data_IF_046740881808
#
_entry.id   IF_046740881808
#
_cell.length_a   1.000
_cell.length_b   1.000
_cell.length_c   1.000
_cell.angle_alpha   90.00
_cell.angle_beta   90.00
_cell.angle_gamma   90.00
#
_symmetry.space_group_name_H-M   'P 1'
#
loop_
_entity.id
_entity.type
_entity.pdbx_description
1 polymer ?
#
# COMPACT_ATOMS: atom_id res chain seq x y z
N UNK A 1 -2.63 -27.07 -19.84
CA UNK A 1 -2.69 -25.20 -19.58
C UNK A 1 -3.15 -24.75 -18.10
N UNK A 2 -2.06 -24.49 -17.35
CA UNK A 2 -2.26 -23.63 -16.22
C UNK A 2 -3.58 -22.24 -16.57
N UNK A 3 -4.56 -22.63 -16.09
CA UNK A 3 -5.95 -21.65 -15.82
C UNK A 3 -5.73 -20.43 -15.87
N UNK A 4 -5.66 -19.22 -16.61
CA UNK A 4 -5.71 -17.87 -15.38
C UNK A 4 -6.12 -17.12 -14.69
N UNK A 5 -5.43 -16.48 -13.81
CA UNK A 5 -5.93 -16.13 -12.65
C UNK A 5 -7.85 -15.74 -12.39
N UNK A 6 -8.21 -15.63 -13.32
CA UNK A 6 -9.78 -14.91 -13.80
C UNK A 6 -10.56 -16.30 -13.71
N UNK A 7 -10.02 -16.96 -14.28
CA UNK A 7 -10.92 -18.49 -14.43
C UNK A 7 -10.36 -19.16 -13.24
N UNK A 8 -9.38 -19.15 -12.33
CA UNK A 8 -9.27 -19.92 -11.31
C UNK A 8 -10.20 -19.02 -10.73
N UNK A 9 -10.34 -17.89 -10.01
CA UNK A 9 -11.35 -16.89 -9.22
C UNK A 9 -13.22 -17.51 -9.90
N UNK A 10 -13.05 -17.20 -10.90
CA UNK A 10 -14.49 -17.90 -11.92
C UNK A 10 -15.06 -19.05 -11.27
N UNK A 11 -13.85 -20.02 -11.49
CA UNK A 11 -13.92 -21.32 -10.98
C UNK A 11 -14.63 -21.90 -9.74
N UNK A 12 -13.34 -20.68 -8.96
CA UNK A 12 -13.46 -20.90 -7.22
C UNK A 12 -14.96 -20.84 -6.58
N UNK A 13 -15.31 -19.27 -7.37
CA UNK A 13 -16.46 -18.82 -7.18
C UNK A 13 -17.58 -19.60 -7.18
N UNK A 14 -17.79 -20.22 -8.34
CA UNK A 14 -18.88 -21.30 -8.91
C UNK A 14 -18.84 -22.08 -8.02
N UNK A 15 -17.99 -22.98 -7.41
CA UNK A 15 -17.81 -23.99 -6.75
C UNK A 15 -18.39 -23.69 -5.12
N UNK A 16 -17.85 -22.64 -4.96
CA UNK A 16 -17.92 -22.07 -3.75
C UNK A 16 -19.38 -21.63 -3.45
N UNK A 17 -20.15 -21.37 -4.23
CA UNK A 17 -21.55 -20.76 -4.08
C UNK A 17 -22.67 -20.93 -5.24
N UNK A 18 -22.46 -22.21 -6.04
CA UNK A 18 -23.12 -22.46 -7.09
C UNK A 18 -23.88 -21.59 -8.04
N UNK A 19 -23.30 -20.65 -8.25
CA UNK A 19 -23.15 -19.72 -9.15
C UNK A 19 -22.42 -19.21 -9.90
N UNK A 20 -22.69 -19.06 -11.42
CA UNK A 20 -21.38 -17.57 -11.85
C UNK A 20 -21.19 -16.51 -11.17
N UNK A 21 -20.48 -15.84 -10.64
CA UNK A 21 -20.09 -14.46 -10.76
C UNK A 21 -20.63 -13.36 -11.26
N UNK A 22 -20.99 -12.48 -10.52
CA UNK A 22 -21.49 -11.20 -11.54
C UNK A 22 -20.59 -10.38 -12.50
N UNK A 23 -19.38 -10.70 -11.43
CA UNK A 23 -18.37 -9.69 -11.73
C UNK A 23 -16.57 -10.27 -11.48
N UNK A 24 -15.95 -9.50 -12.35
CA UNK A 24 -14.27 -9.40 -11.67
C UNK A 24 -13.68 -8.46 -11.79
N UNK A 25 -13.29 -8.60 -9.75
CA UNK A 25 -12.39 -7.23 -9.71
C UNK A 25 -10.68 -7.32 -9.61
N UNK A 26 -9.79 -6.44 -9.32
CA UNK A 26 -8.90 -6.33 -9.88
C UNK A 26 -7.46 -5.37 -8.81
N UNK A 27 -7.18 -5.66 -8.05
CA UNK A 27 -5.76 -4.90 -7.58
C UNK A 27 -4.49 -5.43 -7.26
N UNK A 28 -3.16 -4.64 -8.17
CA UNK A 28 -1.91 -4.85 -8.25
C UNK A 28 -0.87 -4.74 -7.00
N UNK A 29 -0.35 -5.94 -6.69
CA UNK A 29 1.05 -5.14 -6.05
C UNK A 29 1.61 -4.15 -6.78
N UNK A 30 2.94 -3.96 -5.87
CA UNK A 30 4.03 -2.83 -6.28
C UNK A 30 5.27 -3.54 -5.97
N UNK A 31 6.62 -2.35 -6.87
CA UNK A 31 7.57 -1.91 -6.63
C UNK A 31 7.97 -0.74 -6.14
N UNK A 32 8.78 -0.44 -5.82
CA UNK A 32 9.15 1.16 -5.07
C UNK A 32 10.65 1.36 -6.08
N UNK A 33 10.46 2.49 -7.36
CA UNK A 33 11.79 2.61 -7.52
C UNK A 33 13.00 3.59 -6.50
N UNK A 34 12.29 4.50 -6.04
CA UNK A 34 12.81 5.08 -4.81
C UNK A 34 12.02 5.49 -3.73
N UNK A 35 12.34 6.08 -2.34
CA UNK A 35 11.57 7.11 -1.81
C UNK A 35 11.60 6.06 -0.49
N UNK A 36 12.30 5.20 -0.59
CA UNK A 36 11.93 4.14 0.59
C UNK A 36 12.22 4.96 2.15
N UNK A 37 11.14 4.19 2.67
CA UNK A 37 10.68 5.07 4.15
C UNK A 37 10.58 7.10 4.22
N UNK A 38 10.05 7.02 3.04
CA UNK A 38 9.90 8.63 3.11
C UNK A 38 8.04 8.93 2.92
N UNK A 39 7.27 7.65 2.90
CA UNK A 39 6.02 8.22 2.97
C UNK A 39 5.33 8.32 4.25
N UNK A 40 6.00 7.67 5.56
CA UNK A 40 5.13 7.67 6.76
C UNK A 40 5.95 9.15 6.82
N UNK A 41 6.87 9.53 6.10
CA UNK A 41 7.89 10.65 6.80
C UNK A 41 7.14 12.26 6.34
N UNK A 42 5.85 11.96 5.34
CA UNK A 42 5.39 13.24 4.84
C UNK A 42 6.10 13.35 3.21
N UNK A 43 6.89 12.60 2.92
CA UNK A 43 8.04 12.71 1.85
C UNK A 43 7.51 12.65 0.27
N UNK A 44 8.14 12.34 -0.72
CA UNK A 44 8.04 11.57 -1.92
C UNK A 44 8.16 9.96 -2.42
N UNK A 45 7.38 9.64 -3.09
CA UNK A 45 8.10 7.97 -3.53
C UNK A 45 7.10 8.12 -4.92
N UNK A 46 8.13 7.14 -5.36
CA UNK A 46 8.17 6.84 -6.82
C UNK A 46 8.03 5.52 -7.17
N UNK A 47 6.39 4.84 -6.98
CA UNK A 47 6.42 3.05 -7.27
C UNK A 47 5.96 2.97 -9.03
N UNK A 48 6.15 2.21 -8.87
CA UNK A 48 5.30 0.88 -10.12
C UNK A 48 4.43 0.01 -9.61
N UNK A 49 2.89 -0.01 -10.21
CA UNK A 49 2.08 -1.62 -9.96
C UNK A 49 2.73 -2.19 -11.33
N UNK A 50 2.69 -3.84 -10.35
CA UNK A 50 3.18 -4.43 -11.54
C UNK A 50 2.43 -5.55 -12.25
N UNK A 51 2.77 -6.23 -12.90
CA UNK A 51 1.79 -7.44 -13.38
C UNK A 51 0.85 -8.27 -12.31
N UNK A 52 1.48 -8.72 -11.29
CA UNK A 52 0.80 -9.80 -10.59
C UNK A 52 -0.15 -8.75 -9.44
N UNK A 53 -1.17 -9.62 -9.02
CA UNK A 53 -2.48 -8.58 -8.74
C UNK A 53 -3.38 -10.21 -7.78
N UNK A 54 -4.16 -9.31 -6.86
CA UNK A 54 -5.05 -9.81 -6.01
C UNK A 54 -6.17 -9.43 -7.16
N UNK A 55 -6.91 -10.99 -7.33
CA UNK A 55 -8.50 -11.19 -8.06
C UNK A 55 -9.51 -11.56 -7.61
N UNK A 56 -10.76 -10.96 -7.62
CA UNK A 56 -11.66 -11.40 -6.76
C UNK A 56 -13.19 -11.79 -7.67
N UNK A 57 -13.89 -12.97 -7.96
CA UNK A 57 -14.69 -13.12 -8.46
C UNK A 57 -16.33 -12.73 -7.67
N UNK A 58 -16.88 -11.97 -7.92
CA UNK A 58 -17.66 -11.56 -6.85
C UNK A 58 -19.08 -11.69 -7.17
N UNK A 59 -19.78 -11.89 -6.03
CA UNK A 59 -21.13 -11.96 -6.37
C UNK A 59 -22.59 -11.08 -5.88
N UNK A 60 -23.15 -10.02 -6.21
CA UNK A 60 -24.15 -9.19 -4.94
C UNK A 60 -25.01 -10.38 -4.07
N UNK A 61 -25.27 -9.61 -3.39
CA UNK A 61 -26.48 -10.69 -1.92
C UNK A 61 -27.86 -9.60 -1.75
N UNK A 62 -28.35 -9.88 -1.03
CA UNK A 62 -29.68 -9.59 -0.97
C UNK A 62 -29.52 -9.12 0.49
N UNK A 63 -28.73 -9.66 1.55
CA UNK A 63 -28.41 -9.32 3.03
C UNK A 63 -27.11 -8.50 3.34
N UNK A 64 -26.57 -8.35 4.43
CA UNK A 64 -25.53 -7.93 4.59
C UNK A 64 -24.29 -9.06 4.73
N UNK A 65 -24.70 -9.99 4.29
CA UNK A 65 -23.00 -10.88 4.93
C UNK A 65 -22.18 -10.73 3.42
N UNK A 66 -20.90 -10.79 4.03
CA UNK A 66 -19.85 -11.07 3.14
C UNK A 66 -19.42 -12.50 3.44
N UNK A 67 -19.57 -13.05 2.68
CA UNK A 67 -18.89 -14.34 2.49
C UNK A 67 -17.60 -14.53 1.40
N UNK A 68 -16.26 -14.72 1.90
CA UNK A 68 -15.40 -14.92 0.67
C UNK A 68 -14.55 -16.25 1.09
N UNK A 69 -14.40 -17.05 -0.16
CA UNK A 69 -13.15 -18.14 -0.14
C UNK A 69 -12.28 -17.28 -0.70
N UNK A 70 -10.83 -17.46 0.07
CA UNK A 70 -9.01 -17.59 -0.38
C UNK A 70 -8.81 -18.83 -1.39
N UNK A 71 -8.56 -19.00 -2.03
CA UNK A 71 -7.74 -20.09 -3.32
C UNK A 71 -6.08 -20.00 -2.34
N UNK A 72 -5.56 -18.88 -2.04
CA UNK A 72 -4.38 -18.99 -0.90
C UNK A 72 -4.24 -19.72 0.26
N UNK A 73 -5.54 -19.63 0.79
CA UNK A 73 -5.76 -20.32 2.47
C UNK A 73 -6.55 -21.43 2.30
N UNK A 74 -7.48 -21.76 1.01
CA UNK A 74 -8.51 -22.75 0.98
C UNK A 74 -9.24 -22.61 2.17
N UNK A 75 -9.63 -21.52 2.34
CA UNK A 75 -10.92 -21.00 3.68
C UNK A 75 -11.41 -20.37 3.03
N UNK A 76 -12.61 -20.72 3.41
CA UNK A 76 -14.36 -19.85 3.67
C UNK A 76 -14.12 -19.28 4.84
N UNK A 77 -14.72 -17.82 4.61
CA UNK A 77 -14.74 -17.01 5.87
C UNK A 77 -15.95 -15.99 5.78
N UNK A 78 -16.76 -15.65 6.80
CA UNK A 78 -18.45 -14.99 6.41
C UNK A 78 -17.71 -14.05 7.85
N UNK A 79 -18.38 -12.72 7.55
CA UNK A 79 -19.34 -12.43 8.49
C UNK A 79 -20.55 -11.27 8.55
N UNK A 80 -20.86 -10.39 8.75
CA UNK A 80 -22.13 -9.82 8.93
C UNK A 80 -21.11 -8.30 8.49
N UNK A 81 -22.09 -7.33 7.49
CA UNK A 81 -21.57 -6.06 7.37
C UNK A 81 -21.28 -5.13 8.91
N UNK A 82 -22.26 -5.11 9.65
CA UNK A 82 -22.73 -4.92 11.00
C UNK A 82 -21.15 -4.74 11.99
N UNK A 83 -20.87 -6.17 11.83
CA UNK A 83 -20.05 -6.98 12.77
C UNK A 83 -18.76 -5.95 13.04
N UNK A 84 -18.27 -5.07 11.96
CA UNK A 84 -16.87 -4.63 11.97
C UNK A 84 -17.36 -3.12 11.73
N UNK A 85 -18.38 -3.00 12.33
CA UNK A 85 -18.31 -1.42 12.97
C UNK A 85 -17.62 -0.66 13.66
N UNK A 86 -16.83 -1.72 14.78
CA UNK A 86 -16.16 -1.44 15.95
C UNK A 86 -14.83 -1.65 15.62
N UNK A 87 -13.43 -1.29 16.21
CA UNK A 87 -12.28 -2.16 15.84
C UNK A 87 -12.39 -3.58 17.15
N UNK A 88 -11.14 -4.42 16.28
CA UNK A 88 -11.09 -5.68 17.18
C UNK A 88 -10.60 -5.69 18.47
N UNK A 89 -10.73 -6.03 19.89
CA UNK A 89 -10.58 -5.99 20.93
C UNK A 89 -9.23 -6.97 20.67
N UNK A 90 -9.31 -7.98 19.81
CA UNK A 90 -8.12 -8.76 19.63
C UNK A 90 -7.42 -8.40 18.95
N UNK A 91 -6.05 -8.78 18.41
CA UNK A 91 -5.11 -8.36 17.55
C UNK A 91 -5.58 -9.54 16.27
N UNK A 92 -5.62 -8.74 15.14
CA UNK A 92 -5.94 -9.37 13.91
C UNK A 92 -4.80 -10.56 14.17
N UNK A 93 -5.32 -11.51 13.03
CA UNK A 93 -4.18 -12.87 13.24
C UNK A 93 -4.62 -13.77 11.98
N UNK A 94 -5.30 -13.10 11.13
CA UNK A 94 -6.24 -14.43 9.72
C UNK A 94 -6.02 -13.10 8.39
N UNK A 95 -5.87 -13.95 7.65
CA UNK A 95 -6.28 -13.37 6.43
C UNK A 95 -7.46 -12.28 6.25
N UNK A 96 -8.45 -13.02 6.67
CA UNK A 96 -9.70 -12.57 6.38
C UNK A 96 -9.49 -10.83 7.33
N UNK A 97 -9.06 -10.86 8.40
CA UNK A 97 -8.61 -9.02 8.86
C UNK A 97 -8.50 -8.19 8.30
N UNK A 98 -7.63 -8.46 6.67
CA UNK A 98 -7.78 -7.57 5.69
C UNK A 98 -9.05 -7.38 5.07
N UNK A 99 -9.87 -8.27 5.18
CA UNK A 99 -11.51 -8.21 4.31
C UNK A 99 -11.88 -7.15 5.27
N UNK A 100 -12.18 -7.74 6.66
CA UNK A 100 -13.31 -7.46 7.67
C UNK A 100 -12.56 -5.12 7.82
N UNK A 101 -11.22 -5.29 8.04
CA UNK A 101 -10.17 -4.10 8.24
C UNK A 101 -10.83 -3.35 7.00
N UNK A 102 -11.15 -3.56 5.62
CA UNK A 102 -11.51 -2.90 4.84
C UNK A 102 -12.71 -2.53 4.42
N UNK A 103 -13.61 -3.04 5.24
CA UNK A 103 -15.23 -3.26 5.24
C UNK A 103 -15.20 -2.16 6.70
N UNK A 104 -14.68 -2.44 7.18
CA UNK A 104 -14.97 -0.98 8.73
C UNK A 104 -14.51 0.22 8.23
N UNK A 105 -13.45 0.53 7.62
CA UNK A 105 -12.63 1.35 7.02
C UNK A 105 -13.88 1.89 5.94
N UNK A 106 -14.16 1.45 4.90
CA UNK A 106 -15.13 2.07 4.53
C UNK A 106 -16.32 2.47 5.15
N UNK A 107 -16.71 1.77 5.98
CA UNK A 107 -18.16 2.21 6.40
C UNK A 107 -17.83 3.26 7.59
N UNK A 108 -16.45 3.31 7.92
CA UNK A 108 -16.14 4.73 9.12
C UNK A 108 -16.18 6.18 7.83
N UNK A 109 -15.97 5.55 6.83
CA UNK A 109 -15.76 6.60 5.68
C UNK A 109 -17.32 7.31 5.25
N UNK A 110 -18.18 6.60 5.54
CA UNK A 110 -19.68 7.09 5.66
C UNK A 110 -19.81 5.99 4.33
N UNK A 111 -19.39 5.24 3.56
CA UNK A 111 -19.78 4.49 2.34
C UNK A 111 -20.80 2.93 3.05
N UNK A 112 -21.83 3.33 2.04
CA UNK A 112 -22.70 2.23 2.06
C UNK A 112 -22.17 0.64 1.52
N UNK A 113 -21.50 0.01 2.29
CA UNK A 113 -21.42 -1.77 2.20
C UNK A 113 -22.46 -2.18 2.38
N UNK A 114 -22.82 -3.44 1.09
CA UNK A 114 -23.62 -4.40 1.31
C UNK A 114 -23.21 -5.76 1.05
N UNK A 115 -24.08 -7.10 1.39
CA UNK A 115 -23.52 -8.22 1.30
C UNK A 115 -23.02 -8.64 -0.33
N UNK A 116 -21.97 -9.47 -0.13
CA UNK A 116 -21.45 -9.94 -1.56
C UNK A 116 -21.04 -11.66 -1.06
N UNK A 117 -21.10 -12.36 -2.02
CA UNK A 117 -20.20 -13.65 -2.29
C UNK A 117 -19.06 -12.85 -2.82
N UNK A 118 -17.77 -13.84 -2.65
CA UNK A 118 -16.69 -13.76 -3.23
C UNK A 118 -15.62 -14.82 -3.36
N UNK A 119 -14.91 -14.93 -4.53
CA UNK A 119 -13.50 -16.08 -4.18
C UNK A 119 -12.53 -15.08 -5.18
N UNK A 120 -11.06 -15.39 -4.14
CA UNK A 120 -9.84 -14.57 -4.37
C UNK A 120 -8.10 -15.35 -4.37
N UNK A 121 -7.93 -14.85 -5.17
CA UNK A 121 -6.83 -15.45 -5.78
C UNK A 121 -5.71 -14.63 -5.94
N UNK A 122 -4.59 -14.57 -5.40
CA UNK A 122 -3.36 -13.43 -5.76
C UNK A 122 -2.16 -14.36 -6.60
N UNK A 123 -1.55 -14.02 -7.43
CA UNK A 123 0.05 -14.31 -7.69
C UNK A 123 1.15 -12.97 -6.95
N UNK A 124 0.90 -12.13 -6.26
CA UNK A 124 1.77 -11.55 -5.62
C UNK A 124 2.03 -12.33 -4.62
N UNK A 125 3.36 -12.14 -4.49
CA UNK A 125 4.26 -13.25 -3.31
C UNK A 125 4.29 -12.41 -2.15
N UNK A 126 3.57 -13.15 -1.38
CA UNK A 126 3.13 -13.11 -0.02
C UNK A 126 4.28 -13.20 1.22
N UNK A 127 4.63 -12.12 1.61
CA UNK A 127 5.65 -11.51 2.81
C UNK A 127 6.63 -11.47 1.68
N UNK A 128 6.84 -11.02 0.27
CA UNK A 128 8.45 -11.00 -0.50
C UNK A 128 8.45 -9.38 -0.45
N UNK A 129 7.62 -8.33 0.27
CA UNK A 129 8.14 -6.86 0.51
C UNK A 129 7.07 -5.94 -1.54
N UNK A 130 6.31 -7.01 -1.96
CA UNK A 130 5.30 -6.55 -3.05
C UNK A 130 4.25 -6.24 -2.89
N UNK A 131 3.77 -5.66 -1.75
CA UNK A 131 2.37 -5.41 -1.16
C UNK A 131 1.41 -6.40 -1.56
N UNK A 132 1.42 -7.65 -1.15
CA UNK A 132 0.28 -8.48 -0.93
C UNK A 132 -0.89 -7.76 0.27
N UNK A 133 -1.02 -7.14 0.90
CA UNK A 133 -1.78 -6.86 1.71
C UNK A 133 -2.29 -5.66 1.20
N UNK A 134 -1.88 -4.13 0.88
CA UNK A 134 -2.14 -3.59 0.21
C UNK A 134 -3.18 -3.99 -1.69
N UNK A 135 -2.25 -4.73 -1.87
CA UNK A 135 -3.78 -5.54 -3.22
C UNK A 135 -4.67 -5.80 -2.30
N UNK A 136 -4.68 -7.34 -1.67
CA UNK A 136 -6.24 -7.45 -1.35
C UNK A 136 -7.57 -6.37 -0.71
N UNK A 137 -6.42 -5.38 0.48
CA UNK A 137 -7.23 -4.40 0.62
C UNK A 137 -7.73 -3.76 -0.42
N UNK A 138 -7.26 -3.36 -1.60
CA UNK A 138 -7.85 -2.74 -2.22
C UNK A 138 -8.96 -3.48 -3.69
N UNK A 139 -8.15 -4.82 -3.68
CA UNK A 139 -9.51 -5.80 -4.20
C UNK A 139 -10.50 -5.54 -3.43
N UNK A 140 -10.44 -5.93 -2.36
CA UNK A 140 -11.82 -5.58 -1.08
C UNK A 140 -12.44 -4.49 -1.63
N UNK A 141 -11.98 -3.28 -1.54
CA UNK A 141 -12.32 -1.79 -1.67
C UNK A 141 -13.08 -1.94 -3.49
N UNK A 142 -12.38 -2.19 -4.17
CA UNK A 142 -12.78 -2.30 -5.37
C UNK A 142 -13.98 -3.31 -5.72
N UNK A 143 -14.73 -4.64 -4.92
CA UNK A 143 -15.60 -5.03 -4.78
C UNK A 143 -16.53 -4.45 -3.82
N UNK A 144 -16.20 -3.52 -2.97
CA UNK A 144 -17.61 -3.22 -2.42
C UNK A 144 -18.15 -2.03 -2.90
N UNK A 145 -16.96 -1.24 -3.89
CA UNK A 145 -17.15 -0.50 -4.40
C UNK A 145 -18.27 -0.75 -5.98
N UNK A 146 -18.08 -1.93 -6.24
CA UNK A 146 -18.64 -2.06 -7.77
C UNK A 146 -19.92 -2.63 -7.44
N UNK A 147 -19.75 -4.04 -6.41
CA UNK A 147 -21.43 -3.97 -6.03
C UNK A 147 -22.13 -3.11 -5.49
N UNK A 148 -21.67 -2.17 -4.39
CA UNK A 148 -22.38 -0.94 -3.94
C UNK A 148 -22.78 0.19 -4.85
N UNK A 149 -22.02 0.08 -6.04
CA UNK A 149 -22.33 1.56 -7.23
C UNK A 149 -21.92 2.80 -6.59
N UNK A 150 -20.68 2.35 -5.62
CA UNK A 150 -19.58 3.65 -5.28
C UNK A 150 -18.79 4.15 -6.16
N UNK A 151 -18.52 5.17 -5.88
CA UNK A 151 -17.47 6.60 -6.72
C UNK A 151 -16.17 6.15 -6.11
N UNK A 152 -15.31 5.73 -7.50
CA UNK A 152 -14.14 5.37 -6.96
C UNK A 152 -12.94 6.37 -7.32
N UNK A 153 -12.48 6.88 -6.27
CA UNK A 153 -11.52 7.92 -5.55
C UNK A 153 -10.06 7.19 -5.38
N UNK A 154 -9.28 7.31 -6.55
CA UNK A 154 -7.97 6.60 -5.85
C UNK A 154 -7.26 6.81 -4.74
N UNK A 155 -7.09 8.12 -4.34
CA UNK A 155 -6.98 8.50 -2.76
C UNK A 155 -7.23 8.60 -2.00
N UNK A 156 -9.23 8.58 -1.86
CA UNK A 156 -10.01 7.97 -1.04
C UNK A 156 -10.00 6.75 -0.81
N UNK A 157 -9.78 5.95 -1.46
CA UNK A 157 -9.71 4.45 -1.10
C UNK A 157 -8.51 3.72 -0.72
N UNK A 158 -7.19 4.52 -1.18
CA UNK A 158 -5.84 3.99 -0.69
C UNK A 158 -6.02 4.42 1.16
N UNK A 159 -6.45 5.47 1.29
CA UNK A 159 -6.86 6.28 2.35
C UNK A 159 -7.32 5.43 3.20
N UNK A 160 -8.44 4.99 2.96
CA UNK A 160 -9.33 3.79 3.63
C UNK A 160 -8.18 2.26 3.88
N UNK A 161 -7.75 1.61 2.79
CA UNK A 161 -6.80 0.58 2.97
C UNK A 161 -5.87 0.68 3.91
N UNK A 162 -5.08 2.28 3.72
CA UNK A 162 -4.70 2.57 4.55
C UNK A 162 -4.69 2.43 6.17
N UNK A 163 -6.03 2.71 6.67
CA UNK A 163 -6.52 2.89 7.60
C UNK A 163 -6.94 1.66 8.28
N UNK A 164 -7.08 0.59 7.29
CA UNK A 164 -7.35 -1.02 7.59
C UNK A 164 -6.21 -1.30 8.15
N UNK A 165 -5.13 -1.02 7.20
CA UNK A 165 -4.02 -1.99 7.37
C UNK A 165 -3.15 -1.01 8.92
N UNK A 166 -3.61 0.06 9.09
CA UNK A 166 -2.71 0.65 10.38
C UNK A 166 -3.62 0.62 11.67
N UNK A 167 -4.92 0.25 11.16
CA UNK A 167 -5.95 0.51 12.78
C UNK A 167 -7.15 -0.69 13.04
N UNK A 168 -7.14 -1.72 11.89
CA UNK A 168 -7.80 -2.95 11.97
C UNK A 168 -6.12 -4.35 12.25
N UNK A 169 -5.64 -3.83 11.09
CA UNK A 169 -4.06 -5.60 11.34
C UNK A 169 -3.56 -4.59 12.05
N UNK A 170 -3.20 -3.52 12.57
CA UNK A 170 -2.01 -3.33 13.49
C UNK A 170 -0.67 -2.69 12.57
N UNK A 171 -0.65 -2.66 11.27
CA UNK A 171 0.90 -2.26 10.63
C UNK A 171 1.36 -1.07 9.97
N UNK A 172 1.77 -0.51 10.85
CA UNK A 172 1.76 1.42 11.05
C UNK A 172 2.25 1.70 9.44
N UNK A 173 2.13 1.37 8.76
CA UNK A 173 2.36 1.78 7.03
C UNK A 173 2.13 3.36 6.60
N UNK A 174 3.37 3.69 5.76
CA UNK A 174 2.90 4.80 4.88
C UNK A 174 1.27 5.05 3.72
N UNK A 175 1.55 5.44 3.12
CA UNK A 175 0.41 5.52 1.84
C UNK A 175 0.77 4.77 0.16
N UNK A 176 1.89 4.72 0.25
CA UNK A 176 2.57 4.23 -0.72
C UNK A 176 2.09 2.97 -1.64
N UNK A 177 1.70 1.96 -0.70
CA UNK A 177 1.54 1.07 -1.20
C UNK A 177 0.12 0.55 -2.37
N UNK A 178 -1.07 1.40 -0.99
CA UNK A 178 -2.23 1.68 -1.24
C UNK A 178 -2.30 2.36 -2.55
N UNK A 179 -1.93 3.80 -2.13
CA UNK A 179 -2.02 4.30 -3.58
C UNK A 179 -1.38 4.30 -4.93
N UNK A 180 -0.88 3.66 -5.14
CA UNK A 180 -0.02 3.12 -6.70
C UNK A 180 -0.92 1.80 -7.11
N UNK A 181 -1.20 1.03 -6.11
CA UNK A 181 -2.41 -0.24 -6.18
C UNK A 181 -3.76 0.46 -6.89
N UNK A 182 -4.17 1.67 -6.35
CA UNK A 182 -5.06 2.27 -6.80
C UNK A 182 -5.14 3.16 -7.67
N UNK A 183 -4.39 3.45 -7.73
CA UNK A 183 -4.31 4.92 -8.93
C UNK A 183 -3.23 4.38 -10.06
N UNK A 184 -2.70 3.86 -10.30
CA UNK A 184 -1.43 3.43 -10.90
C UNK A 184 -2.35 2.79 -12.39
N UNK A 185 -1.20 3.18 -13.69
CA UNK A 185 -1.25 3.43 -14.99
C UNK A 185 -0.35 2.28 -15.84
N UNK A 186 -0.84 1.77 -16.39
CA UNK A 186 0.68 0.88 -17.70
C UNK A 186 1.79 1.43 -18.15
N UNK A 187 2.38 1.07 -18.29
CA UNK A 187 3.96 1.84 -18.36
C UNK A 187 4.17 3.26 -17.46
N UNK A 188 3.60 3.39 -16.70
CA UNK A 188 4.13 4.69 -15.87
C UNK A 188 4.11 4.09 -14.57
N UNK A 189 5.25 5.20 -13.77
CA UNK A 189 6.16 5.46 -12.35
C UNK A 189 5.10 6.36 -11.91
N UNK A 190 4.09 6.16 -10.59
CA UNK A 190 3.42 7.28 -9.76
C UNK A 190 4.59 7.93 -9.07
N UNK A 191 4.64 9.25 -9.27
CA UNK A 191 5.30 9.98 -8.42
C UNK A 191 4.09 10.85 -7.47
N UNK A 192 4.09 10.54 -5.76
CA UNK A 192 3.28 10.65 -4.92
C UNK A 192 4.13 11.79 -4.01
N UNK A 193 3.63 12.88 -3.89
CA UNK A 193 3.46 13.41 -2.34
C UNK A 193 3.47 12.87 -1.16
N UNK A 194 3.73 12.63 -0.70
CA UNK A 194 2.41 12.20 0.64
C UNK A 194 2.12 12.43 1.70
N UNK A 195 2.37 13.88 1.43
CA UNK A 195 1.59 14.58 2.57
C UNK A 195 0.38 15.23 1.95
N UNK A 196 0.37 15.20 0.50
CA UNK A 196 -0.85 16.39 -0.28
C UNK A 196 -1.28 15.01 -0.65
N UNK A 197 -1.48 14.34 -0.93
CA UNK A 197 -1.71 12.95 -1.57
C UNK A 197 -2.20 13.14 -3.22
N UNK A 198 -1.13 14.52 -3.55
CA UNK A 198 -0.82 14.90 -4.88
C UNK A 198 -0.62 13.91 -5.74
N UNK A 199 -0.60 13.19 -7.20
CA UNK A 199 -0.14 12.46 -7.73
C UNK A 199 0.53 12.77 -9.12
N UNK A 200 1.50 12.30 -9.74
CA UNK A 200 1.67 12.54 -10.97
C UNK A 200 2.39 11.18 -11.94
N UNK A 201 1.35 10.66 -13.16
CA UNK A 201 1.96 9.53 -13.33
C UNK A 201 3.01 9.91 -14.79
N UNK A 202 4.07 9.43 -14.37
CA UNK A 202 5.16 9.39 -15.20
C UNK A 202 5.53 8.22 -16.30
N UNK A 203 5.79 8.66 -17.37
CA UNK A 203 5.65 7.73 -18.62
C UNK A 203 7.14 7.08 -18.47
N UNK A 204 6.91 5.70 -18.44
CA UNK A 204 8.92 5.08 -18.62
C UNK A 204 9.32 4.86 -19.94
N UNK A 205 10.23 5.39 -20.30
CA UNK A 205 10.81 4.98 -21.56
C UNK A 205 10.68 3.35 -22.29
N UNK A 206 9.85 3.38 -23.37
CA UNK A 206 9.73 1.61 -23.81
C UNK A 206 10.53 0.98 -23.87
N UNK A 207 12.03 1.46 -23.73
CA UNK A 207 13.19 0.28 -23.66
C UNK A 207 13.58 -0.19 -22.28
N UNK A 208 12.83 -0.06 -21.24
CA UNK A 208 12.95 0.07 -20.35
C UNK A 208 12.20 -1.27 -19.53
N UNK A 209 13.25 -2.02 -18.87
CA UNK A 209 12.61 -3.49 -18.51
C UNK A 209 13.51 -3.36 -16.92
N UNK A 210 12.25 -3.63 -16.24
CA UNK A 210 12.01 -3.66 -15.09
C UNK A 210 12.52 -5.20 -14.13
N UNK A 211 13.40 -4.91 -13.46
CA UNK A 211 13.49 -6.87 -13.24
C UNK A 211 13.66 -6.82 -11.27
N UNK A 212 12.98 -7.53 -10.82
CA UNK A 212 12.67 -8.21 -9.73
C UNK A 212 12.75 -9.17 -9.42
N UNK A 213 14.18 -8.81 -8.20
CA UNK A 213 14.79 -10.00 -7.54
C UNK A 213 14.09 -10.33 -6.36
N UNK A 214 13.61 -11.62 -6.01
CA UNK A 214 13.22 -12.30 -4.35
C UNK A 214 14.26 -12.55 -4.42
N UNK A 215 14.20 -12.44 -2.98
CA UNK A 215 15.62 -13.19 -2.11
C UNK A 215 15.42 -14.65 -1.51
N UNK A 216 13.99 -15.08 -1.54
CA UNK A 216 13.45 -15.98 -0.85
C UNK A 216 13.21 -16.12 0.16
N UNK A 217 13.87 -14.57 1.25
CA UNK A 217 13.47 -14.13 2.27
C UNK A 217 12.45 -14.22 2.44
N UNK A 218 11.11 -14.26 3.25
CA UNK A 218 9.79 -14.13 4.20
C UNK A 218 9.56 -13.53 5.44
N UNK A 219 8.79 -12.19 5.08
CA UNK A 219 8.76 -11.45 7.08
C UNK A 219 8.13 -12.39 7.16
N UNK A 220 7.00 -11.86 8.85
CA UNK A 220 5.71 -12.37 9.15
C UNK A 220 4.55 -11.54 9.20
N UNK A 221 3.55 -11.57 9.11
CA UNK A 221 2.15 -11.21 9.02
C UNK A 221 2.52 -9.98 10.06
N UNK A 222 3.06 -9.92 11.05
CA UNK A 222 3.57 -7.97 11.60
C UNK A 222 5.04 -8.04 12.07
N UNK A 223 5.23 -6.82 11.29
CA UNK A 223 6.90 -6.59 11.05
C UNK A 223 6.79 -5.38 11.82
N UNK A 224 7.85 -6.13 13.20
CA UNK A 224 7.76 -5.48 14.09
C UNK A 224 9.14 -4.73 13.98
N UNK A 225 9.76 -4.54 12.87
CA UNK A 225 11.41 -3.61 12.62
C UNK A 225 10.75 -2.97 11.99
N UNK A 226 9.25 -2.82 11.01
CA UNK A 226 8.85 -1.84 10.59
C UNK A 226 8.39 -0.65 11.24
N UNK A 227 7.38 -0.78 12.32
CA UNK A 227 7.26 -0.35 13.08
C UNK A 227 8.54 0.70 13.89
N UNK A 228 9.07 -0.08 14.54
CA UNK A 228 10.10 0.26 15.09
C UNK A 228 11.51 1.45 13.98
N UNK A 229 11.20 1.53 12.74
CA UNK A 229 11.90 2.12 12.16
C UNK A 229 11.14 3.44 12.11
N UNK A 230 9.57 3.68 11.94
CA UNK A 230 8.92 4.05 12.06
C UNK A 230 8.70 5.21 13.40
N UNK A 231 8.47 4.45 14.27
CA UNK A 231 9.12 4.81 16.25
C UNK A 231 10.09 5.59 15.86
N UNK A 232 11.16 5.18 15.78
CA UNK A 232 12.49 6.09 15.70
C UNK A 232 12.48 7.48 14.59
N UNK A 233 11.62 7.25 13.31
CA UNK A 233 11.90 8.62 13.14
C UNK A 233 10.86 9.64 13.27
N UNK A 234 9.42 8.80 14.29
CA UNK A 234 8.93 9.92 15.17
C UNK A 234 9.31 10.68 16.13
N UNK A 235 10.33 9.81 16.77
CA UNK A 235 11.25 10.73 17.91
C UNK A 235 11.87 11.75 17.15
N UNK A 236 12.88 11.11 15.92
CA UNK A 236 13.55 11.97 15.62
C UNK A 236 12.59 13.53 15.10
N UNK A 237 11.59 13.21 14.54
CA UNK A 237 10.74 14.77 13.92
C UNK A 237 10.38 15.23 15.36
N UNK A 238 9.86 14.59 16.69
CA UNK A 238 9.78 15.33 17.81
C UNK A 238 11.07 15.83 18.49
N UNK A 239 12.02 15.54 18.35
CA UNK A 239 13.49 16.30 18.61
C UNK A 239 13.94 17.67 17.70
N UNK A 240 13.66 17.81 16.48
CA UNK A 240 13.61 18.72 16.00
C UNK A 240 12.19 19.83 16.29
N UNK A 241 11.52 19.26 16.83
CA UNK A 241 10.07 20.51 16.58
C UNK A 241 9.45 20.33 15.07
N UNK A 242 9.33 19.49 14.54
CA UNK A 242 8.33 19.29 13.42
C UNK A 242 7.36 17.80 13.39
N UNK A 243 6.44 18.47 12.88
CA UNK A 243 5.63 17.19 12.64
C UNK A 243 6.27 15.60 11.85
N UNK A 244 6.48 16.18 10.37
CA UNK A 244 7.67 14.82 9.80
C UNK A 244 9.03 15.39 9.32
N UNK A 245 9.89 14.54 9.19
CA UNK A 245 11.08 14.65 8.71
C UNK A 245 11.23 15.34 7.18
N UNK A 246 9.87 15.24 6.75
CA UNK A 246 10.36 16.26 5.24
C UNK A 246 10.61 17.99 5.30
N UNK A 247 10.45 17.99 6.85
CA UNK A 247 10.40 19.76 7.04
C UNK A 247 12.16 19.88 7.94
N UNK A 248 12.88 19.09 8.11
CA UNK A 248 14.09 18.77 8.79
C UNK A 248 14.97 19.13 7.02
N UNK A 249 15.71 19.68 7.02
CA UNK A 249 16.89 20.30 5.96
C UNK A 249 18.23 19.53 6.52
N UNK A 250 18.78 19.06 5.36
CA UNK A 250 20.53 18.52 5.74
C UNK A 250 21.17 19.30 6.21
N UNK A 251 20.84 20.71 6.18
CA UNK A 251 21.62 22.03 7.26
C UNK A 251 20.95 21.86 8.75
N UNK A 252 19.92 21.80 9.30
CA UNK A 252 19.29 21.55 10.32
C UNK A 252 20.09 20.34 11.08
N UNK A 253 20.04 18.89 10.12
CA UNK A 253 20.23 17.89 10.80
C UNK A 253 22.04 17.68 11.13
N UNK A 254 22.76 18.92 9.95
CA UNK A 254 24.08 18.64 10.11
C UNK A 254 24.48 19.79 11.26
N UNK A 255 23.82 20.61 11.81
CA UNK A 255 24.08 21.51 13.20
C UNK A 255 23.78 20.94 13.88
N UNK A 256 22.59 19.89 14.40
CA UNK A 256 22.39 19.27 15.65
C UNK A 256 23.73 17.92 15.74
N UNK A 257 24.52 17.63 14.45
CA UNK A 257 25.80 17.18 14.74
C UNK A 257 26.87 17.10 15.08
N UNK A 258 27.05 18.99 14.98
CA UNK A 258 27.85 19.62 15.69
C UNK A 258 27.72 19.88 17.06
N UNK A 259 26.56 20.17 17.71
CA UNK A 259 26.60 20.32 19.12
C UNK A 259 26.57 18.95 19.55
N UNK A 260 25.95 18.07 19.09
CA UNK A 260 26.22 16.50 19.94
C UNK A 260 27.75 16.13 19.51
N UNK A 261 28.26 16.40 18.85
CA UNK A 261 29.86 15.96 19.03
C UNK A 261 31.22 16.91 19.67
N UNK A 262 30.49 18.30 19.92
CA UNK A 262 31.30 19.17 21.54
C UNK A 262 31.05 17.99 22.72
N UNK A 263 29.64 17.78 22.58
CA UNK A 263 28.99 16.97 23.72
C UNK A 263 29.59 15.72 24.06
N UNK A 264 30.36 14.76 23.65
CA UNK A 264 31.16 13.27 23.83
C UNK A 264 31.03 12.28 24.74
N UNK A 265 29.35 11.54 24.31
CA UNK A 265 29.68 10.33 24.58
C UNK A 265 28.13 9.63 24.07
N UNK A 266 28.07 8.63 23.02
CA UNK A 266 27.46 7.82 22.90
C UNK A 266 26.71 7.51 21.49
N UNK A 267 26.92 6.37 20.51
CA UNK A 267 26.87 5.94 19.03
C UNK A 267 25.23 6.00 18.97
N UNK A 268 25.51 6.64 17.98
CA UNK A 268 23.98 6.45 17.50
C UNK A 268 23.95 6.63 15.88
N UNK A 269 23.07 6.37 15.30
CA UNK A 269 23.43 5.42 13.82
C UNK A 269 23.62 6.46 12.21
N UNK A 270 24.18 5.55 11.35
CA UNK A 270 25.27 5.90 10.39
C UNK A 270 23.66 6.74 9.39
N UNK A 271 22.58 6.11 9.20
CA UNK A 271 21.52 5.98 8.33
C UNK A 271 20.63 7.20 7.54
N UNK A 272 20.75 8.47 8.45
CA UNK A 272 20.05 9.77 7.89
C UNK A 272 20.66 10.36 6.49
N UNK A 273 21.88 9.56 5.66
CA UNK A 273 23.12 10.82 5.12
C UNK A 273 22.48 11.05 3.85
N UNK A 274 21.06 10.90 2.81
CA UNK A 274 21.71 11.76 1.51
C UNK A 274 19.64 11.54 1.19
N UNK A 275 18.40 11.49 1.72
CA UNK A 275 17.78 11.19 0.99
C UNK A 275 16.40 12.79 0.49
N UNK A 276 16.43 13.51 1.10
CA UNK A 276 15.31 14.69 0.76
C UNK A 276 15.93 15.62 0.27
N UNK A 277 16.54 15.65 -0.78
CA UNK A 277 16.46 16.50 -1.88
C UNK A 277 16.34 16.33 -3.25
N UNK A 278 15.23 17.02 -3.85
CA UNK A 278 15.48 17.79 -5.14
C UNK A 278 14.41 18.39 -4.80
N UNK A 279 14.52 19.50 -5.16
CA UNK A 279 14.19 21.57 -5.37
C UNK A 279 13.23 21.11 -6.70
N UNK A 280 11.94 20.96 -7.16
CA UNK A 280 11.23 21.69 -8.03
C UNK A 280 11.72 23.31 -8.32
N UNK A 281 12.10 23.37 -9.70
CA UNK A 281 12.27 24.62 -10.28
C UNK A 281 11.49 24.44 -11.63
N UNK A 282 10.81 25.42 -11.34
CA UNK A 282 9.51 25.83 -12.62
C UNK A 282 10.10 25.60 -13.86
N UNK A 283 8.14 25.90 -14.91
CA UNK A 283 9.03 25.55 -16.20
C UNK A 283 8.59 24.36 -16.73
N UNK A 284 7.31 24.59 -17.61
CA UNK A 284 6.38 23.68 -18.63
C UNK A 284 7.94 23.39 -19.58
N UNK A 285 8.73 22.72 -19.37
CA UNK A 285 9.26 21.86 -20.54
C UNK A 285 10.62 21.10 -20.12
N UNK A 286 10.36 19.70 -20.08
CA UNK A 286 11.53 19.24 -19.57
C UNK A 286 11.48 18.06 -18.36
N UNK A 287 10.33 17.38 -18.21
CA UNK A 287 9.71 16.37 -17.36
C UNK A 287 10.38 15.20 -17.04
N UNK A 288 10.55 14.58 -18.68
CA UNK A 288 11.95 13.30 -18.63
C UNK A 288 13.07 13.42 -18.12
N UNK A 289 13.60 14.25 -18.38
CA UNK A 289 15.49 14.31 -17.70
C UNK A 289 15.10 14.67 -16.30
N UNK A 290 14.11 15.15 -15.66
CA UNK A 290 14.25 14.98 -13.83
C UNK A 290 14.58 14.17 -13.22
N UNK A 291 13.41 12.41 -13.46
CA UNK A 291 13.37 11.20 -12.78
C UNK A 291 15.18 10.98 -12.88
N UNK A 292 15.51 10.67 -13.95
CA UNK A 292 16.89 10.72 -14.00
C UNK A 292 18.10 11.31 -12.98
N UNK A 293 17.54 12.74 -12.36
CA UNK A 293 18.26 13.39 -11.25
C UNK A 293 17.89 12.86 -10.31
N UNK A 294 16.72 12.66 -9.97
CA UNK A 294 15.93 12.27 -8.59
C UNK A 294 16.98 10.92 -8.16
N UNK A 295 17.00 9.89 -9.16
CA UNK A 295 17.62 8.82 -9.08
C UNK A 295 19.34 8.69 -8.72
N UNK A 296 19.86 9.72 -9.03
CA UNK A 296 21.37 10.12 -9.10
C UNK A 296 22.28 10.83 -7.67
N UNK A 297 21.02 11.59 -7.33
CA UNK A 297 21.61 12.14 -5.75
C UNK A 297 21.57 11.15 -5.07
N UNK A 298 20.40 9.90 -5.17
CA UNK A 298 20.70 9.23 -3.72
C UNK A 298 21.83 7.51 -3.78
N UNK A 299 22.68 8.03 -4.90
CA UNK A 299 23.98 6.57 -5.10
C UNK A 299 25.68 7.29 -4.83
N UNK A 300 25.91 8.21 -4.51
CA UNK A 300 27.27 8.18 -4.34
C UNK A 300 27.50 8.18 -2.67
N UNK A 301 28.41 7.44 -2.37
CA UNK A 301 29.10 7.39 -1.31
C UNK A 301 29.34 8.44 -0.15
#
# INVERSE_FOLDING_TARGET
MTLSLQDQATQAFTDAFGRPPDVLVRASGRVNLIGEHTDYNDGFVLPLAIDRAVWIAIGARSDEMIRIHSLDFEQTEQFDVDSVRQLPTAPATAWIDYVRGTVWSLLQEGLSVTGWDGAMVGDVPIGAGLSSSAAAELAVARACATIGDLPWGPARMAVCSQRAENRWVGVNCGIMDQMISAAGAEGRALLLDCRTLETDLVPLPDSTNIVILDTGTRRGLVDSAYNERRSQCEAAAAHFDVTALRDVTLATVSGARRTRRDDTQTGAPRHLRKRTHHRGGGGHAGRGQSVARIAHGCKSP
#
